data_IF_717231336302
#
_entry.id   IF_717231336302
#
_cell.length_a   1.000
_cell.length_b   1.000
_cell.length_c   1.000
_cell.angle_alpha   90.00
_cell.angle_beta   90.00
_cell.angle_gamma   90.00
#
_symmetry.space_group_name_H-M   'P 1'
#
loop_
_entity.id
_entity.type
_entity.pdbx_description
1 polymer ?
#
# COMPACT_ATOMS: atom_id res chain seq x y z
N UNK A 1 -22.64 6.81 22.80
CA UNK A 1 -23.19 6.07 22.97
C UNK A 1 -22.91 4.51 22.51
N UNK A 2 -22.64 3.71 23.76
CA UNK A 2 -22.19 1.97 23.47
C UNK A 2 -23.02 1.16 23.63
N UNK A 3 -22.96 0.25 23.09
CA UNK A 3 -23.82 -0.69 23.39
C UNK A 3 -23.20 -1.81 24.56
N UNK A 4 -23.61 -2.63 25.04
CA UNK A 4 -23.08 -4.21 26.01
C UNK A 4 -22.68 -4.74 25.02
N UNK A 5 -21.82 -5.54 25.45
CA UNK A 5 -21.44 -6.73 24.65
C UNK A 5 -22.18 -7.93 25.04
N UNK A 6 -22.48 -8.84 24.07
CA UNK A 6 -23.65 -9.83 24.31
C UNK A 6 -24.85 -9.42 24.06
N UNK A 7 -25.67 -8.61 25.11
CA UNK A 7 -27.04 -8.21 25.37
C UNK A 7 -27.41 -7.41 24.37
N UNK A 8 -26.50 -6.23 23.73
CA UNK A 8 -26.83 -5.06 22.97
C UNK A 8 -27.38 -3.88 23.60
N UNK A 9 -27.79 -3.80 24.89
CA UNK A 9 -28.24 -2.96 25.55
C UNK A 9 -27.53 -1.42 26.09
N UNK A 10 -28.16 -0.39 26.06
CA UNK A 10 -27.38 0.67 26.23
C UNK A 10 -26.41 0.67 27.50
N UNK A 11 -25.36 0.84 27.38
CA UNK A 11 -24.05 0.60 28.35
C UNK A 11 -23.58 2.03 28.80
N UNK A 12 -23.30 2.74 30.05
CA UNK A 12 -22.53 3.56 29.84
C UNK A 12 -20.86 3.20 30.63
N UNK A 13 -20.65 2.16 31.04
CA UNK A 13 -19.71 1.55 31.35
C UNK A 13 -18.34 1.91 30.96
N UNK A 14 -17.34 2.14 31.37
CA UNK A 14 -15.67 2.84 30.39
C UNK A 14 -15.13 1.41 30.26
N UNK A 15 -15.34 0.31 31.18
CA UNK A 15 -14.95 -0.75 30.54
C UNK A 15 -15.32 -2.08 29.72
N UNK A 16 -16.75 -1.68 29.82
CA UNK A 16 -17.57 -2.10 28.31
C UNK A 16 -17.30 -1.41 27.01
N UNK A 17 -17.16 -0.06 27.05
CA UNK A 17 -16.40 1.27 25.84
C UNK A 17 -15.60 0.26 25.63
N UNK A 18 -14.56 0.20 26.19
CA UNK A 18 -12.99 -0.76 26.00
C UNK A 18 -13.29 -1.88 25.20
N UNK A 19 -13.36 -2.61 25.91
CA UNK A 19 -14.08 -3.80 25.12
C UNK A 19 -14.76 -3.92 23.96
N UNK A 20 -15.77 -3.14 23.70
CA UNK A 20 -16.60 -2.92 22.32
C UNK A 20 -15.32 -2.47 21.26
N UNK A 21 -15.04 -1.27 21.64
CA UNK A 21 -13.63 -0.60 20.97
C UNK A 21 -12.74 -1.61 20.43
N UNK A 22 -11.60 -2.88 21.41
CA UNK A 22 -11.06 -3.60 21.10
C UNK A 22 -11.76 -5.28 19.52
N UNK A 23 -12.85 -4.99 20.39
CA UNK A 23 -13.75 -5.87 19.69
C UNK A 23 -14.10 -5.80 18.20
N UNK A 24 -14.24 -4.49 18.17
CA UNK A 24 -14.67 -4.10 16.65
C UNK A 24 -12.81 -4.09 15.58
N UNK A 25 -11.95 -3.67 16.20
CA UNK A 25 -10.90 -3.28 15.98
C UNK A 25 -10.17 -5.06 15.86
N UNK A 26 -10.06 -5.74 16.89
CA UNK A 26 -9.85 -7.06 16.09
C UNK A 26 -11.23 -8.21 14.94
N UNK A 27 -12.46 -7.69 15.15
CA UNK A 27 -13.05 -8.54 14.13
C UNK A 27 -12.33 -7.67 12.77
N UNK A 28 -11.92 -6.63 12.41
CA UNK A 28 -11.59 -6.32 11.10
C UNK A 28 -9.83 -7.14 11.28
N UNK A 29 -9.32 -6.93 11.77
CA UNK A 29 -7.74 -7.71 11.80
C UNK A 29 -7.94 -8.63 11.79
N UNK A 30 -8.99 -9.52 11.81
CA UNK A 30 -8.89 -11.30 11.81
C UNK A 30 -9.36 -11.67 10.27
N UNK A 31 -9.73 -10.42 9.54
CA UNK A 31 -9.60 -10.47 8.13
C UNK A 31 -8.61 -11.18 7.53
N UNK A 32 -7.42 -10.58 8.09
CA UNK A 32 -6.19 -10.55 7.58
C UNK A 32 -5.55 -12.48 7.55
N UNK A 33 -6.38 -12.69 7.93
CA UNK A 33 -6.15 -14.55 7.86
C UNK A 33 -7.20 -14.90 6.57
N UNK A 34 -7.91 -14.44 5.95
CA UNK A 34 -8.48 -14.72 4.78
C UNK A 34 -7.89 -14.20 3.62
N UNK A 35 -6.99 -12.52 4.06
CA UNK A 35 -6.61 -12.27 2.98
C UNK A 35 -5.09 -12.97 2.17
N UNK A 36 -5.19 -13.30 0.69
CA UNK A 36 -4.39 -13.81 -0.08
C UNK A 36 -2.78 -13.14 0.45
N UNK A 37 -1.52 -14.01 0.75
CA UNK A 37 -0.61 -12.82 0.43
C UNK A 37 -0.72 -11.75 -0.74
N UNK A 38 0.24 -10.77 -0.75
CA UNK A 38 0.63 -10.33 -1.43
C UNK A 38 1.75 -11.03 -2.59
N UNK A 39 1.50 -11.43 -4.19
CA UNK A 39 2.62 -11.49 -5.31
C UNK A 39 3.40 -10.37 -5.70
N UNK A 40 4.71 -10.86 -5.45
CA UNK A 40 5.26 -9.80 -6.30
C UNK A 40 5.84 -10.40 -7.76
N UNK A 41 6.39 -9.53 -8.55
CA UNK A 41 6.45 -9.94 -9.90
C UNK A 41 7.67 -9.14 -10.32
N UNK A 42 8.20 -9.98 -10.79
CA UNK A 42 9.79 -9.39 -11.44
C UNK A 42 10.95 -9.83 -9.88
N UNK A 43 11.94 -9.28 -10.53
CA UNK A 43 13.38 -9.15 -9.42
C UNK A 43 14.19 -7.92 -9.92
N UNK A 44 14.05 -6.88 -8.40
CA UNK A 44 14.88 -6.02 -8.55
C UNK A 44 14.37 -5.72 -6.91
N UNK A 45 15.74 -4.66 -6.85
CA UNK A 45 16.14 -4.34 -5.41
C UNK A 45 15.13 -3.03 -5.76
N UNK A 46 14.35 -2.57 -6.38
CA UNK A 46 13.50 -1.62 -6.95
C UNK A 46 11.83 -2.00 -6.41
N UNK A 47 11.13 -1.80 -5.80
CA UNK A 47 9.88 -2.12 -5.79
C UNK A 47 9.08 -1.51 -6.41
N UNK A 48 7.98 -1.00 -7.33
CA UNK A 48 6.55 -0.52 -7.45
C UNK A 48 5.37 -0.73 -6.87
N UNK A 49 4.94 -0.30 -5.52
CA UNK A 49 3.62 -0.68 -5.24
C UNK A 49 2.77 0.36 -5.54
N UNK A 50 1.27 -0.86 -6.44
CA UNK A 50 0.56 0.10 -6.51
C UNK A 50 -1.06 -0.60 -6.04
N UNK A 51 -1.94 0.05 -6.15
CA UNK A 51 -3.12 -0.14 -5.89
C UNK A 51 -4.27 0.58 -6.59
N UNK A 52 -5.45 0.16 -6.47
CA UNK A 52 -6.42 1.25 -6.95
C UNK A 52 -6.52 0.31 -8.49
N UNK A 53 -7.21 2.02 -9.07
CA UNK A 53 -7.27 1.85 -10.63
C UNK A 53 -5.26 2.06 -11.17
N UNK A 54 -4.66 2.06 -10.68
CA UNK A 54 -2.98 2.74 -10.66
C UNK A 54 -2.22 1.36 -11.88
N UNK A 55 -3.18 0.16 -11.33
CA UNK A 55 -2.39 -1.11 -11.67
C UNK A 55 -2.02 -1.30 -13.25
N UNK A 56 -2.84 -0.73 -14.19
CA UNK A 56 -3.16 -1.29 -15.84
C UNK A 56 -1.33 -0.15 -15.99
N UNK A 57 -1.73 1.63 -15.43
CA UNK A 57 -0.64 2.21 -16.05
C UNK A 57 0.79 1.82 -15.18
N UNK A 58 0.84 1.35 -14.33
CA UNK A 58 2.61 0.43 -13.72
C UNK A 58 2.82 -0.87 -14.86
N UNK A 59 1.87 -1.13 -14.72
CA UNK A 59 2.34 -2.71 -15.68
C UNK A 59 3.06 -1.91 -17.11
N UNK A 60 1.90 -1.23 -17.33
CA UNK A 60 2.73 -0.61 -18.92
C UNK A 60 3.68 0.27 -18.82
N UNK A 61 3.96 1.00 -17.78
CA UNK A 61 5.16 1.74 -17.31
C UNK A 61 6.15 0.84 -17.25
N UNK A 62 5.91 0.21 -16.26
CA UNK A 62 7.17 -1.36 -16.06
C UNK A 62 7.73 -1.88 -16.98
N UNK A 63 6.71 -2.50 -18.56
CA UNK A 63 7.03 -2.51 -19.42
C UNK A 63 8.03 -1.99 -20.57
N UNK A 64 7.85 -0.28 -20.60
CA UNK A 64 8.51 0.19 -21.35
C UNK A 64 10.10 0.41 -20.26
N UNK A 65 10.06 0.00 -19.49
CA UNK A 65 11.14 0.43 -18.63
C UNK A 65 12.27 -0.96 -18.64
N UNK A 66 11.14 -2.12 -18.86
CA UNK A 66 12.37 -3.58 -19.36
C UNK A 66 12.36 -3.44 -21.01
N UNK A 67 12.02 -2.46 -21.76
CA UNK A 67 12.75 -2.10 -22.75
C UNK A 67 13.90 -1.73 -23.10
N UNK A 68 14.07 -1.09 -22.03
CA UNK A 68 15.15 0.21 -21.45
C UNK A 68 16.05 -0.55 -21.15
N UNK A 69 16.06 -1.95 -20.79
CA UNK A 69 16.94 -2.69 -19.72
C UNK A 69 17.24 -2.02 -18.30
N UNK A 70 15.92 -1.47 -17.77
CA UNK A 70 15.70 -1.18 -16.16
C UNK A 70 14.77 -2.00 -15.63
N UNK A 71 15.26 -3.00 -14.72
CA UNK A 71 14.41 -3.88 -14.29
C UNK A 71 13.71 -3.28 -12.89
N UNK A 72 12.56 -3.51 -12.75
CA UNK A 72 12.16 -3.29 -10.95
C UNK A 72 10.72 -4.45 -10.61
N UNK A 73 10.96 -4.77 -10.07
CA UNK A 73 9.73 -5.44 -9.24
C UNK A 73 8.49 -4.66 -9.04
N UNK A 74 7.71 -5.00 -9.10
CA UNK A 74 6.07 -4.97 -8.93
C UNK A 74 4.86 -5.70 -8.03
N UNK A 75 4.33 -5.15 -7.42
CA UNK A 75 2.96 -5.69 -6.37
C UNK A 75 1.85 -4.79 -6.64
N UNK A 76 0.59 -4.92 -6.28
CA UNK A 76 -0.18 -4.71 -6.78
C UNK A 76 -1.84 -4.83 -5.16
N UNK A 77 -1.65 -3.88 -4.57
CA UNK A 77 -2.38 -3.59 -3.02
C UNK A 77 -4.11 -3.96 -3.43
N UNK A 78 -4.59 -5.16 -3.19
CA UNK A 78 -6.34 -5.23 -3.01
C UNK A 78 -6.71 -4.78 -1.63
N UNK A 79 -6.05 -5.40 -0.60
CA UNK A 79 -6.49 -4.83 0.44
C UNK A 79 -5.70 -3.87 1.35
N UNK A 80 -6.27 -2.92 2.13
CA UNK A 80 -5.96 -1.78 3.05
C UNK A 80 -5.65 -1.61 4.31
N UNK A 81 -6.70 -2.41 4.65
CA UNK A 81 -7.37 -2.26 6.16
C UNK A 81 -7.76 -3.61 5.87
N UNK A 82 -7.32 -5.02 7.13
CA UNK A 82 -5.94 -4.53 7.35
C UNK A 82 -5.84 -5.30 5.72
N UNK A 83 -4.29 -4.78 5.91
CA UNK A 83 -3.12 -4.90 4.91
C UNK A 83 -3.13 -7.03 4.75
N UNK A 84 -2.24 -7.56 3.52
CA UNK A 84 -1.80 -8.52 3.56
C UNK A 84 -0.74 -8.62 4.87
N UNK A 85 -0.46 -10.11 4.95
CA UNK A 85 0.13 -10.37 6.21
C UNK A 85 1.76 -10.26 6.16
N UNK A 86 2.39 -10.57 4.51
CA UNK A 86 3.20 -10.46 3.91
C UNK A 86 4.03 -9.40 3.61
N UNK A 87 2.96 -8.17 3.96
CA UNK A 87 3.19 -6.99 3.14
C UNK A 87 4.71 -6.23 3.32
N UNK A 88 4.55 -6.47 5.03
CA UNK A 88 6.38 -5.97 5.91
C UNK A 88 7.49 -6.42 5.27
N UNK A 89 7.37 -8.06 5.26
CA UNK A 89 8.74 -8.47 4.40
C UNK A 89 8.52 -8.42 3.14
N UNK A 90 7.99 -8.26 2.41
CA UNK A 90 7.89 -7.72 0.59
C UNK A 90 8.23 -6.43 0.63
N UNK A 91 8.13 -5.34 1.26
CA UNK A 91 8.46 -4.15 1.86
C UNK A 91 10.39 -3.96 1.69
N UNK A 92 10.52 -4.62 3.03
CA UNK A 92 11.88 -4.73 3.48
C UNK A 92 12.74 -6.18 2.58
N UNK A 93 12.26 -6.38 1.51
CA UNK A 93 12.84 -7.37 1.05
C UNK A 93 13.37 -6.54 -0.53
N UNK A 94 12.88 -5.36 -0.31
CA UNK A 94 13.36 -4.46 -1.51
C UNK A 94 14.28 -3.26 -0.23
N UNK A 95 15.17 -2.45 -1.41
CA UNK A 95 16.36 -1.62 -0.86
C UNK A 95 15.62 -0.03 -1.12
N UNK A 96 14.29 0.03 -2.47
CA UNK A 96 13.83 1.23 -2.72
C UNK A 96 12.10 0.89 -2.72
N UNK A 97 11.21 1.61 -2.51
CA UNK A 97 10.01 1.09 -2.71
C UNK A 97 9.57 2.54 -3.25
N UNK A 98 8.82 2.18 -4.42
CA UNK A 98 8.12 3.61 -4.90
C UNK A 98 6.70 3.42 -4.80
N UNK A 99 5.96 4.17 -4.67
CA UNK A 99 4.26 4.22 -4.38
C UNK A 99 4.32 5.61 -5.75
N UNK A 100 3.56 4.97 -6.88
CA UNK A 100 2.46 5.89 -7.53
C UNK A 100 1.55 6.30 -7.47
N UNK A 101 0.79 6.95 -7.23
CA UNK A 101 -0.88 7.60 -6.56
C UNK A 101 -1.11 8.70 -7.46
N UNK A 102 -2.66 8.80 -7.56
CA UNK A 102 -3.43 9.41 -8.05
C UNK A 102 -4.07 10.44 -7.35
N UNK A 103 -3.26 11.03 -5.81
CA UNK A 103 -3.66 11.51 -4.55
C UNK A 103 -2.57 12.30 -4.28
N UNK A 104 -2.73 13.04 -2.85
CA UNK A 104 -1.67 13.15 -2.20
C UNK A 104 -0.49 12.45 -1.61
N UNK A 105 -0.42 10.90 -1.72
CA UNK A 105 0.59 10.28 -1.10
C UNK A 105 0.01 9.41 0.34
N UNK A 106 -1.39 8.98 0.71
CA UNK A 106 -2.35 8.66 1.17
C UNK A 106 -1.68 7.34 1.87
N UNK A 107 -1.66 6.28 0.69
CA UNK A 107 -1.17 4.91 1.29
C UNK A 107 0.51 5.12 1.26
N UNK A 108 0.99 5.90 0.88
CA UNK A 108 2.74 6.46 0.76
C UNK A 108 3.06 6.34 2.43
N UNK A 109 2.12 7.32 3.26
CA UNK A 109 1.92 8.11 4.45
C UNK A 109 1.49 6.39 5.50
N UNK A 110 0.46 6.10 5.33
CA UNK A 110 0.25 4.69 6.36
C UNK A 110 1.47 3.85 5.96
N UNK A 111 1.97 3.44 4.62
CA UNK A 111 3.25 2.40 4.85
C UNK A 111 4.40 2.81 5.80
N UNK A 112 4.79 4.07 5.21
CA UNK A 112 5.72 4.83 5.93
C UNK A 112 5.35 4.86 7.75
N UNK A 113 4.09 4.95 8.19
CA UNK A 113 4.10 5.20 9.64
C UNK A 113 3.77 3.56 10.18
N UNK A 114 3.07 2.36 9.37
CA UNK A 114 3.11 1.38 9.93
C UNK A 114 4.43 -0.07 9.71
N UNK A 115 4.92 0.27 8.89
CA UNK A 115 6.70 -0.30 8.49
C UNK A 115 7.33 0.53 8.76
N UNK A 116 7.53 1.69 8.68
CA UNK A 116 8.91 2.14 8.94
C UNK A 116 9.80 2.38 8.01
N UNK A 117 9.07 2.00 6.70
CA UNK A 117 9.91 1.74 5.22
C UNK A 117 10.06 3.98 4.57
N UNK A 118 11.09 4.22 4.27
CA UNK A 118 10.98 5.27 3.49
C UNK A 118 10.72 5.13 2.16
N UNK A 119 9.56 5.01 1.60
CA UNK A 119 9.03 5.14 0.39
C UNK A 119 8.67 6.17 0.12
N UNK A 120 9.21 5.96 -1.49
CA UNK A 120 8.62 7.23 -1.95
C UNK A 120 7.85 7.39 -3.26
N UNK A 121 6.77 8.53 -2.86
CA UNK A 121 5.61 8.84 -3.80
C UNK A 121 6.00 9.92 -4.92
N UNK A 122 5.40 9.12 -6.35
CA UNK A 122 4.78 9.74 -7.42
C UNK A 122 3.66 10.17 -7.31
N UNK A 123 3.07 11.45 -7.00
CA UNK A 123 2.07 11.77 -7.14
C UNK A 123 1.20 12.61 -8.60
N UNK A 124 0.10 12.08 -8.92
CA UNK A 124 -0.80 13.02 -9.89
C UNK A 124 -1.71 13.36 -9.33
N UNK A 125 -2.18 14.68 -9.33
CA UNK A 125 -2.95 15.14 -9.06
C UNK A 125 -4.05 16.03 -9.98
N UNK A 126 -4.01 15.56 -10.94
CA UNK A 126 -4.51 16.06 -12.62
C UNK A 126 -5.99 15.63 -12.46
N UNK A 127 -6.26 14.50 -11.42
CA UNK A 127 -7.32 13.72 -11.64
C UNK A 127 -7.79 13.09 -13.27
N UNK A 128 -7.04 12.46 -13.30
CA UNK A 128 -6.49 11.56 -14.21
C UNK A 128 -5.85 10.36 -13.95
N UNK A 129 -5.46 9.35 -15.08
CA UNK A 129 -4.45 8.57 -14.73
C UNK A 129 -3.37 8.98 -14.91
N UNK A 130 -2.35 8.38 -14.77
CA UNK A 130 -1.14 8.36 -15.22
C UNK A 130 -1.06 8.12 -16.73
N UNK A 131 -0.10 9.02 -17.63
CA UNK A 131 0.39 8.82 -18.75
C UNK A 131 1.76 7.67 -18.72
N UNK A 132 1.57 6.62 -19.05
CA UNK A 132 2.56 5.85 -19.03
C UNK A 132 4.10 6.05 -19.01
N UNK A 133 4.14 6.60 -20.31
CA UNK A 133 5.42 6.66 -20.70
C UNK A 133 6.19 8.07 -19.30
N UNK A 134 5.47 9.08 -18.93
CA UNK A 134 5.88 9.96 -17.88
C UNK A 134 5.62 9.33 -16.74
N UNK A 135 5.08 8.22 -16.15
CA UNK A 135 5.34 7.77 -15.12
C UNK A 135 6.47 6.44 -15.06
N UNK A 136 6.69 6.23 -16.36
CA UNK A 136 8.33 5.19 -16.40
C UNK A 136 9.47 5.92 -16.63
N UNK A 137 9.46 7.60 -16.79
CA UNK A 137 10.28 8.52 -16.62
C UNK A 137 10.61 8.69 -15.01
N UNK A 138 9.58 8.84 -14.59
CA UNK A 138 9.24 9.34 -13.12
C UNK A 138 9.78 8.00 -11.77
N UNK A 139 9.84 6.57 -12.38
CA UNK A 139 10.04 5.90 -11.96
C UNK A 139 11.66 5.77 -12.31
N UNK A 140 12.28 5.52 -12.89
CA UNK A 140 13.01 5.81 -13.70
C UNK A 140 14.37 6.61 -12.54
N UNK A 141 13.80 8.02 -12.36
CA UNK A 141 14.39 9.48 -12.03
C UNK A 141 14.47 9.26 -11.01
N UNK A 142 13.41 8.66 -9.79
CA UNK A 142 12.77 8.10 -8.72
C UNK A 142 14.16 7.06 -8.40
N UNK A 143 14.41 5.90 -9.21
CA UNK A 143 15.57 4.67 -8.54
C UNK A 143 17.04 5.65 -9.12
N UNK A 144 17.23 7.04 -9.61
CA UNK A 144 18.37 7.63 -9.80
C UNK A 144 18.65 8.44 -8.82
N UNK A 145 17.65 8.40 -7.91
CA UNK A 145 17.96 10.18 -7.38
C UNK A 145 17.75 9.69 -5.82
N UNK A 146 17.91 8.35 -5.12
CA UNK A 146 17.53 8.27 -4.08
C UNK A 146 16.86 9.09 -3.09
N UNK A 147 16.64 8.88 -2.33
CA UNK A 147 15.90 9.34 -0.94
C UNK A 147 15.89 11.55 -1.19
N UNK A 148 14.96 12.61 -2.00
CA UNK A 148 15.50 13.52 -1.14
C UNK A 148 14.53 13.78 -0.11
#
# INVERSE_FOLDING_TARGET
LEKEDITGNVCYDNLNHANMTRNRAQKIQKLQDIIPDLAVQGKSDTLVLGWGSTRGSILTAVDILKDRGVEVATCHLHHMNPFPKNLGDVLRAHKQVIIPEINTGQLRLLIRSEFLVDAIGINNLAGRSFFVKELADEIEAAMKGGAK
#
